data_IF_817473248359
#
_entry.id   IF_817473248359
#
_cell.length_a   1.000
_cell.length_b   1.000
_cell.length_c   1.000
_cell.angle_alpha   90.00
_cell.angle_beta   90.00
_cell.angle_gamma   90.00
#
_symmetry.space_group_name_H-M   'P 1'
#
loop_
_entity.id
_entity.type
_entity.pdbx_description
1 polymer ?
#
# COMPACT_ATOMS: atom_id res chain seq x y z
N UNK A 1 -16.55 -2.38 9.55
CA UNK A 1 -16.27 -1.38 9.21
C UNK A 1 -16.14 -0.39 10.35
N UNK A 2 -15.51 0.90 10.13
CA UNK A 2 -15.93 1.20 11.05
C UNK A 2 -16.86 2.99 11.08
N UNK A 3 -17.61 3.16 12.13
CA UNK A 3 -18.87 4.46 11.81
C UNK A 3 -17.86 5.71 11.81
N UNK A 4 -18.84 6.35 10.83
CA UNK A 4 -17.50 7.96 10.64
C UNK A 4 -17.51 8.88 12.01
N UNK A 5 -17.93 8.97 12.94
CA UNK A 5 -17.87 9.00 14.11
C UNK A 5 -16.50 8.65 14.97
N UNK A 6 -16.27 7.23 14.61
CA UNK A 6 -14.77 6.55 14.49
C UNK A 6 -13.49 6.96 13.87
N UNK A 7 -14.14 7.21 12.48
CA UNK A 7 -13.09 7.86 11.94
C UNK A 7 -12.91 8.96 12.02
N UNK A 8 -13.78 10.27 12.57
CA UNK A 8 -13.55 11.57 12.46
C UNK A 8 -12.67 11.84 13.53
N UNK A 9 -13.39 10.50 14.64
CA UNK A 9 -12.08 11.08 15.67
C UNK A 9 -10.59 10.40 15.48
N UNK A 10 -10.63 9.25 14.91
CA UNK A 10 -8.81 8.74 15.04
C UNK A 10 -8.46 9.86 13.90
N UNK A 11 -8.75 10.60 12.61
CA UNK A 11 -8.49 11.60 12.03
C UNK A 11 -8.08 13.24 12.81
N UNK A 12 -9.08 13.18 13.52
CA UNK A 12 -8.59 14.15 14.69
C UNK A 12 -7.54 13.92 16.10
N UNK A 13 -7.24 13.37 16.25
CA UNK A 13 -6.27 12.15 17.25
C UNK A 13 -4.56 11.86 16.08
N UNK A 14 -5.01 11.50 15.08
CA UNK A 14 -3.99 11.67 14.09
C UNK A 14 -3.49 12.94 13.71
N UNK A 15 -4.35 13.81 13.42
CA UNK A 15 -4.11 15.19 12.89
C UNK A 15 -2.90 16.30 14.13
N UNK A 16 -3.81 15.94 15.59
CA UNK A 16 -3.03 16.44 16.58
C UNK A 16 -1.56 15.62 17.14
N UNK A 17 -1.34 14.66 16.42
CA UNK A 17 -0.24 13.92 17.33
C UNK A 17 0.87 14.19 15.74
N UNK A 18 0.99 13.79 14.73
CA UNK A 18 1.37 14.86 13.70
C UNK A 18 2.19 15.84 13.69
N UNK A 19 0.86 16.91 14.27
CA UNK A 19 1.40 18.02 14.44
C UNK A 19 2.10 18.34 15.87
N UNK A 20 2.12 17.64 16.85
CA UNK A 20 3.12 17.33 17.96
C UNK A 20 4.11 17.01 17.55
N UNK A 21 4.61 15.83 16.17
CA UNK A 21 5.86 15.69 15.62
C UNK A 21 6.56 16.84 15.00
N UNK A 22 5.76 17.88 15.11
CA UNK A 22 6.03 18.92 13.61
C UNK A 22 6.45 18.46 12.71
N UNK A 23 5.38 17.23 12.10
CA UNK A 23 5.18 17.20 10.97
C UNK A 23 4.78 18.08 9.78
N UNK A 24 4.89 18.23 8.61
CA UNK A 24 4.68 19.50 7.74
C UNK A 24 3.23 18.28 7.09
N UNK A 25 1.84 19.35 7.09
CA UNK A 25 0.74 18.39 7.24
C UNK A 25 0.47 19.48 5.37
N UNK A 26 0.11 18.85 4.43
CA UNK A 26 -0.42 19.37 3.16
C UNK A 26 -1.71 18.38 2.37
N UNK A 27 -2.61 18.33 3.46
CA UNK A 27 -3.78 17.55 2.82
C UNK A 27 -4.03 18.02 1.06
N UNK A 28 -4.38 16.99 0.04
CA UNK A 28 -4.43 16.92 -1.29
C UNK A 28 -5.90 16.90 -1.33
N UNK A 29 -6.21 18.13 -2.33
CA UNK A 29 -7.83 18.08 -2.87
C UNK A 29 -8.33 17.28 -3.54
N UNK A 30 -9.63 16.82 -3.69
CA UNK A 30 -10.52 16.37 -3.86
C UNK A 30 -10.31 16.09 -5.34
N UNK A 31 -9.82 17.07 -5.99
CA UNK A 31 -9.94 17.44 -7.48
C UNK A 31 -8.61 16.32 -8.31
N UNK A 32 -7.85 16.62 -7.47
CA UNK A 32 -6.56 15.83 -7.70
C UNK A 32 -6.42 14.26 -7.39
N UNK A 33 -7.05 13.98 -6.14
CA UNK A 33 -7.75 12.68 -5.81
C UNK A 33 -8.56 11.80 -7.05
N UNK A 34 -9.71 12.34 -7.32
CA UNK A 34 -10.25 12.08 -8.48
C UNK A 34 -9.97 11.73 -9.97
N UNK A 35 -8.78 12.78 -10.51
CA UNK A 35 -7.85 12.55 -11.15
C UNK A 35 -6.80 11.67 -11.74
N UNK A 36 -6.53 11.24 -9.97
CA UNK A 36 -5.66 9.81 -10.29
C UNK A 36 -6.55 8.76 -10.14
N UNK A 37 -7.85 8.46 -9.11
CA UNK A 37 -8.86 7.54 -9.55
C UNK A 37 -9.19 7.17 -10.96
N UNK A 38 -9.39 8.72 -11.59
CA UNK A 38 -10.29 8.16 -12.68
C UNK A 38 -8.79 7.74 -13.97
N UNK A 39 -7.56 8.15 -13.81
CA UNK A 39 -6.71 7.45 -14.76
C UNK A 39 -5.91 6.17 -14.08
N UNK A 40 -6.49 5.66 -13.00
CA UNK A 40 -6.61 3.84 -12.73
C UNK A 40 -7.64 3.03 -12.74
N UNK A 41 -8.72 3.96 -12.86
CA UNK A 41 -10.39 3.19 -13.00
C UNK A 41 -10.31 2.57 -11.75
N UNK A 42 -10.09 3.63 -10.50
CA UNK A 42 -10.13 2.64 -9.50
C UNK A 42 -10.61 3.78 -7.85
N UNK A 43 -11.63 3.38 -7.09
CA UNK A 43 -11.64 4.37 -6.09
C UNK A 43 -10.90 3.84 -5.01
N UNK A 44 -10.27 5.12 -3.93
CA UNK A 44 -9.18 4.67 -3.10
C UNK A 44 -10.38 4.27 -1.82
N UNK A 45 -10.09 3.44 -0.86
CA UNK A 45 -10.53 3.02 0.26
C UNK A 45 -10.95 4.26 1.23
N UNK A 46 -11.92 4.34 1.74
CA UNK A 46 -12.34 5.40 2.52
C UNK A 46 -11.97 6.17 3.54
N UNK A 47 -11.05 5.29 4.51
CA UNK A 47 -10.52 6.07 5.69
C UNK A 47 -8.85 6.31 5.25
N UNK A 48 -8.44 6.00 3.61
CA UNK A 48 -6.92 6.34 3.14
C UNK A 48 -7.67 7.60 2.45
N UNK A 49 -8.70 7.75 1.59
CA UNK A 49 -9.13 8.89 1.38
C UNK A 49 -9.05 10.28 2.02
N UNK A 50 -9.82 9.78 3.33
CA UNK A 50 -9.76 10.94 4.18
C UNK A 50 -8.71 10.82 4.26
N UNK A 51 -7.70 10.49 5.12
CA UNK A 51 -6.23 10.93 5.69
C UNK A 51 -5.83 11.90 4.60
N UNK A 52 -5.45 11.47 3.77
CA UNK A 52 -4.86 12.13 2.39
C UNK A 52 -5.72 13.49 2.04
N UNK A 53 -7.55 14.09 2.25
CA UNK A 53 -7.54 15.08 1.54
C UNK A 53 -8.15 16.14 3.15
N UNK A 54 -8.13 15.12 4.13
CA UNK A 54 -8.28 16.12 5.16
C UNK A 54 -6.94 16.50 5.91
N UNK A 55 -5.88 15.69 6.30
CA UNK A 55 -4.79 15.70 6.97
C UNK A 55 -3.26 15.88 6.18
N UNK A 56 -2.70 14.78 5.12
CA UNK A 56 -1.60 14.97 4.46
C UNK A 56 -1.83 14.25 3.52
N UNK A 57 -0.89 14.51 2.62
CA UNK A 57 -0.80 13.18 0.96
C UNK A 57 0.84 13.19 1.11
N UNK A 58 1.38 11.98 2.55
CA UNK A 58 2.92 11.90 2.45
C UNK A 58 3.02 12.93 4.04
N UNK A 59 3.98 12.21 4.21
CA UNK A 59 4.40 12.58 5.63
C UNK A 59 5.45 11.82 6.13
N UNK A 60 7.04 12.04 6.58
CA UNK A 60 7.45 11.58 7.67
C UNK A 60 7.34 11.10 8.91
N UNK A 61 7.41 10.17 9.38
CA UNK A 61 6.99 9.56 10.63
C UNK A 61 8.06 8.70 11.64
N UNK A 62 8.15 8.97 12.77
CA UNK A 62 9.18 8.18 13.47
C UNK A 62 9.53 6.57 13.19
N UNK A 63 8.25 6.04 12.74
CA UNK A 63 8.65 4.55 11.95
C UNK A 63 8.62 4.20 10.44
N UNK A 64 7.95 5.00 9.92
CA UNK A 64 7.50 5.25 8.61
C UNK A 64 7.33 6.23 7.40
N UNK A 65 7.91 6.39 6.59
CA UNK A 65 7.78 7.68 5.70
C UNK A 65 6.40 7.43 4.37
N UNK A 66 5.23 8.15 4.93
CA UNK A 66 4.21 7.89 4.20
C UNK A 66 4.09 8.69 2.66
N UNK A 67 3.97 7.93 1.77
CA UNK A 67 4.52 8.34 -0.05
C UNK A 67 3.38 9.29 -0.61
N UNK A 68 3.73 10.34 -0.83
CA UNK A 68 2.74 10.84 -1.70
C UNK A 68 1.51 10.43 -3.12
N UNK A 69 0.65 10.47 -3.06
CA UNK A 69 -0.31 9.71 -3.88
C UNK A 69 0.10 9.40 -5.28
N UNK A 70 0.77 10.58 -5.75
CA UNK A 70 1.57 10.64 -7.40
C UNK A 70 2.28 9.50 -7.35
N UNK A 71 2.98 9.29 -6.05
CA UNK A 71 4.84 8.13 -5.79
C UNK A 71 4.15 6.89 -6.01
N UNK A 72 2.89 6.50 -5.32
CA UNK A 72 2.30 5.44 -5.25
C UNK A 72 2.65 4.42 -6.05
N UNK A 73 2.39 4.56 -7.28
CA UNK A 73 2.27 3.47 -8.30
C UNK A 73 4.27 3.80 -9.23
N UNK A 74 4.65 4.62 -8.93
CA UNK A 74 6.43 4.40 -9.19
C UNK A 74 7.11 4.01 -8.16
N UNK A 75 6.58 3.98 -6.96
CA UNK A 75 7.70 3.49 -5.99
C UNK A 75 7.86 1.95 -5.98
N UNK A 76 9.01 1.59 -6.24
CA UNK A 76 9.73 0.11 -6.41
C UNK A 76 8.93 -0.71 -4.71
N UNK A 77 8.52 -1.97 -5.32
CA UNK A 77 7.99 -2.75 -4.75
C UNK A 77 8.92 -4.23 -4.36
N UNK A 78 8.90 -4.54 -3.27
CA UNK A 78 9.83 -5.53 -2.97
C UNK A 78 11.34 -5.49 -3.58
N UNK A 79 11.56 -6.50 -4.25
CA UNK A 79 13.30 -6.47 -4.69
C UNK A 79 13.36 -5.86 -5.85
N UNK A 80 14.33 -5.52 -6.78
CA UNK A 80 14.57 -4.72 -8.20
C UNK A 80 14.50 -5.35 -9.52
N UNK A 81 13.47 -6.76 -9.35
CA UNK A 81 13.36 -7.71 -10.47
C UNK A 81 11.80 -7.31 -11.03
N UNK A 82 10.76 -6.21 -10.12
CA UNK A 82 9.79 -6.24 -10.56
C UNK A 82 9.89 -4.84 -11.85
N UNK A 83 8.74 -5.04 -12.67
CA UNK A 83 8.69 -3.86 -14.04
C UNK A 83 8.30 -2.80 -13.28
N UNK A 84 9.24 -1.62 -13.63
CA UNK A 84 8.78 -0.35 -13.26
C UNK A 84 7.93 0.26 -13.82
N UNK A 85 7.08 -0.31 -14.74
CA UNK A 85 5.94 0.05 -15.96
C UNK A 85 5.13 -0.84 -15.03
N UNK A 86 4.05 -0.71 -14.47
CA UNK A 86 3.14 -1.43 -14.33
C UNK A 86 1.87 -1.33 -15.28
N UNK A 87 1.08 -2.07 -16.04
CA UNK A 87 -0.20 -2.26 -16.79
C UNK A 87 -1.27 -1.58 -15.78
N UNK A 88 -1.91 -0.99 -17.02
CA UNK A 88 -2.97 0.13 -17.03
C UNK A 88 -3.82 -0.29 -16.00
N UNK A 89 -4.36 -1.53 -16.36
CA UNK A 89 -5.19 -2.34 -15.37
C UNK A 89 -5.07 -3.03 -13.78
N UNK A 90 -3.58 -2.56 -13.61
CA UNK A 90 -2.94 -3.50 -12.31
C UNK A 90 -3.85 -3.25 -10.96
N UNK A 91 -4.50 -2.02 -11.22
CA UNK A 91 -5.59 -1.65 -10.20
C UNK A 91 -6.73 -2.65 -9.74
N UNK A 92 -7.43 -1.96 -11.51
CA UNK A 92 -8.60 -2.53 -11.49
C UNK A 92 -8.63 -4.28 -11.48
N UNK A 93 -7.50 -5.13 -11.52
CA UNK A 93 -7.58 -6.60 -11.15
C UNK A 93 -7.16 -6.41 -9.58
N UNK A 94 -8.36 -7.82 -8.82
CA UNK A 94 -8.58 -7.71 -7.63
C UNK A 94 -6.57 -8.18 -6.71
N UNK A 95 -6.34 -7.72 -5.53
CA UNK A 95 -5.18 -8.46 -4.71
C UNK A 95 -6.13 -9.92 -4.40
N UNK A 96 -5.78 -11.00 -4.89
CA UNK A 96 -6.02 -12.36 -4.66
C UNK A 96 -5.60 -12.96 -3.14
N UNK A 97 -4.58 -12.62 -2.31
CA UNK A 97 -4.48 -13.15 -1.08
C UNK A 97 -5.07 -12.76 -0.17
N UNK A 98 -6.10 -13.80 1.04
CA UNK A 98 -6.76 -13.53 1.73
C UNK A 98 -5.96 -13.78 2.95
N UNK A 99 -5.17 -13.85 2.93
CA UNK A 99 -4.04 -14.52 4.40
C UNK A 99 -2.55 -14.09 4.27
N UNK A 100 -1.72 -14.03 5.48
CA UNK A 100 -0.28 -13.98 5.16
C UNK A 100 0.71 -15.02 3.82
N UNK A 101 1.04 -14.09 2.93
CA UNK A 101 1.48 -15.07 1.59
C UNK A 101 2.90 -14.96 1.16
N UNK A 102 3.35 -16.39 0.89
CA UNK A 102 4.79 -16.04 0.32
C UNK A 102 4.98 -17.12 -0.68
N UNK A 103 4.75 -16.12 -2.06
CA UNK A 103 4.81 -17.15 -3.20
C UNK A 103 6.04 -18.31 -3.69
N UNK A 104 7.48 -17.96 -3.00
CA UNK A 104 8.57 -18.54 -2.94
C UNK A 104 7.81 -19.83 -2.23
N UNK A 105 7.11 -20.11 -1.33
CA UNK A 105 6.95 -21.53 -0.47
C UNK A 105 5.32 -22.00 -1.35
N UNK A 106 5.01 -21.71 -2.54
CA UNK A 106 3.64 -22.40 -3.29
C UNK A 106 4.74 -24.06 -3.70
N UNK A 107 3.84 -25.04 -3.02
CA UNK A 107 4.56 -26.48 -3.60
C UNK A 107 4.76 -26.47 -5.54
N UNK A 108 5.43 -27.24 -5.29
CA UNK A 108 5.68 -27.33 -6.69
C UNK A 108 6.05 -26.30 -7.87
N UNK A 109 6.59 -24.93 -7.18
CA UNK A 109 7.35 -23.91 -7.96
C UNK A 109 8.13 -24.07 -8.25
N UNK A 110 9.02 -24.55 -7.87
CA UNK A 110 10.80 -24.97 -8.46
C UNK A 110 10.29 -25.70 -10.33
N UNK A 111 9.43 -26.79 -9.79
CA UNK A 111 9.15 -27.78 -11.06
C UNK A 111 8.25 -26.45 -11.76
N UNK A 112 7.86 -25.74 -11.41
CA UNK A 112 7.02 -24.74 -12.01
C UNK A 112 7.86 -23.64 -12.97
N UNK A 113 8.83 -23.41 -12.12
CA UNK A 113 9.63 -22.10 -12.94
C UNK A 113 10.82 -22.05 -13.01
N UNK A 114 11.95 -23.57 -12.78
CA UNK A 114 12.86 -23.66 -13.25
C UNK A 114 13.07 -23.22 -15.14
N UNK A 115 12.01 -22.66 -15.66
CA UNK A 115 12.35 -22.49 -17.17
C UNK A 115 11.94 -21.29 -17.57
N UNK A 116 11.40 -20.55 -16.50
CA UNK A 116 10.77 -19.11 -16.56
C UNK A 116 12.64 -18.24 -17.02
N UNK A 117 12.23 -17.48 -17.71
CA UNK A 117 13.42 -16.08 -17.45
C UNK A 117 12.67 -15.61 -16.15
N UNK A 118 13.98 -14.44 -16.01
CA UNK A 118 13.52 -13.53 -15.01
C UNK A 118 12.20 -12.83 -15.42
N UNK A 119 11.94 -11.89 -16.73
CA UNK A 119 10.45 -11.32 -17.03
C UNK A 119 9.40 -12.28 -17.09
N UNK A 120 9.20 -13.75 -16.79
CA UNK A 120 8.21 -14.48 -17.02
C UNK A 120 7.90 -14.71 -15.22
N UNK A 121 9.19 -15.22 -14.43
CA UNK A 121 8.96 -14.81 -13.23
C UNK A 121 8.69 -13.68 -12.30
N UNK A 122 8.93 -12.52 -12.26
CA UNK A 122 8.58 -11.15 -12.29
C UNK A 122 7.11 -10.86 -12.71
N UNK A 123 6.41 -10.90 -13.70
CA UNK A 123 5.12 -10.98 -14.02
C UNK A 123 4.42 -11.74 -13.48
N UNK A 124 4.34 -13.32 -13.28
CA UNK A 124 3.97 -13.83 -12.05
C UNK A 124 3.71 -13.63 -11.19
N UNK A 125 5.21 -13.24 -10.41
CA UNK A 125 4.95 -12.13 -9.36
C UNK A 125 3.73 -11.09 -9.34
N UNK A 126 4.08 -10.29 -10.26
CA UNK A 126 3.36 -9.17 -10.33
C UNK A 126 1.89 -9.49 -10.43
N UNK A 127 0.95 -11.24 -10.57
CA UNK A 127 0.09 -11.00 -10.69
C UNK A 127 -0.97 -11.41 -8.84
N UNK A 128 0.32 -11.45 -8.34
CA UNK A 128 -0.41 -11.66 -6.74
C UNK A 128 -0.45 -10.37 -5.85
N UNK A 129 0.04 -9.19 -6.68
CA UNK A 129 0.36 -7.82 -6.17
C UNK A 129 -0.85 -6.78 -6.95
N UNK A 130 -2.04 -7.24 -7.63
CA UNK A 130 -3.16 -6.30 -8.54
C UNK A 130 -3.60 -5.87 -7.24
N UNK A 131 -4.22 -4.77 -7.95
CA UNK A 131 -5.10 -4.36 -6.55
C UNK A 131 -4.71 -3.30 -5.30
N UNK A 132 -3.17 -3.14 -5.72
CA UNK A 132 -2.56 -2.94 -4.53
C UNK A 132 -2.05 -1.02 -4.52
N UNK A 133 -1.16 -0.25 -3.75
CA UNK A 133 -0.63 0.74 -3.98
C UNK A 133 0.58 0.55 -2.76
N UNK A 134 1.63 0.90 -3.27
CA UNK A 134 2.27 1.16 -2.00
C UNK A 134 2.21 2.45 -1.29
N UNK A 135 2.31 2.72 0.15
CA UNK A 135 1.91 3.55 0.90
C UNK A 135 2.78 3.92 1.85
N UNK A 136 4.07 3.20 2.25
CA UNK A 136 5.05 4.07 3.03
C UNK A 136 6.15 3.21 2.35
N UNK A 137 7.76 3.80 2.72
CA UNK A 137 8.58 3.10 2.93
C UNK A 137 9.45 2.93 4.21
N UNK A 138 9.99 2.01 5.05
CA UNK A 138 10.44 1.66 6.31
C UNK A 138 11.94 2.30 6.15
N UNK A 139 12.50 1.99 7.33
CA UNK A 139 14.10 1.64 7.41
C UNK A 139 14.45 -0.13 6.75
N UNK A 140 15.46 0.26 5.86
CA UNK A 140 15.96 -1.16 5.54
C UNK A 140 15.28 -1.48 4.24
N UNK A 141 14.48 -0.79 3.55
CA UNK A 141 14.04 -1.14 2.30
C UNK A 141 12.80 -2.23 2.13
N UNK A 142 12.20 -1.69 3.32
CA UNK A 142 10.98 -2.95 3.72
C UNK A 142 9.80 -1.48 3.17
N UNK A 143 8.74 -1.94 2.42
CA UNK A 143 7.40 -1.40 2.24
C UNK A 143 6.14 -1.79 2.75
N UNK A 144 5.30 -1.16 3.18
CA UNK A 144 3.83 -1.11 2.94
C UNK A 144 3.15 -0.71 1.77
N UNK A 145 1.99 -2.03 1.39
CA UNK A 145 1.45 -1.42 0.22
C UNK A 145 -0.13 -1.50 1.37
N UNK A 146 -1.52 -0.45 0.53
CA UNK A 146 -2.85 -0.51 1.02
C UNK A 146 -3.44 -1.61 0.02
N UNK A 147 -4.51 -2.60 0.13
CA UNK A 147 -4.96 -3.23 -0.85
C UNK A 147 -6.42 -1.99 -1.36
N UNK A 148 -6.13 -1.37 -2.70
CA UNK A 148 -7.01 -0.84 -3.05
C UNK A 148 -8.18 -1.70 -4.08
N UNK A 149 -8.06 -2.94 -4.61
CA UNK A 149 -9.15 -3.67 -5.21
C UNK A 149 -9.13 -5.00 -4.42
N UNK A 150 -10.16 -5.62 -4.82
CA UNK A 150 -10.29 -7.22 -4.02
C UNK A 150 -10.94 -7.28 -2.55
N UNK A 151 -10.57 -8.35 -2.05
CA UNK A 151 -11.48 -8.94 -0.91
C UNK A 151 -10.85 -8.08 0.88
N UNK A 152 -9.79 -8.18 0.53
CA UNK A 152 -8.74 -7.13 1.38
C UNK A 152 -8.67 -5.88 1.34
N UNK A 153 -10.04 -5.07 0.37
CA UNK A 153 -9.61 -3.68 0.23
C UNK A 153 -9.62 -2.78 1.45
N UNK A 154 -8.80 -1.87 1.49
CA UNK A 154 -8.48 -0.76 2.89
C UNK A 154 -7.51 -1.62 4.14
N UNK A 155 -7.39 -2.93 3.27
CA UNK A 155 -6.26 -3.16 4.48
C UNK A 155 -5.13 -2.91 4.40
N UNK A 156 -3.93 -2.63 5.50
CA UNK A 156 -2.04 -2.92 4.96
C UNK A 156 -1.49 -3.88 5.33
N UNK A 157 -0.47 -4.27 4.28
CA UNK A 157 0.24 -5.17 4.05
C UNK A 157 1.85 -4.81 3.87
N UNK A 158 2.35 -5.65 5.22
CA UNK A 158 4.12 -5.48 4.97
C UNK A 158 4.46 -6.23 3.76
N UNK A 159 5.53 -5.71 2.71
CA UNK A 159 6.17 -6.24 1.71
C UNK A 159 7.63 -6.88 2.56
N UNK A 160 8.12 -8.06 2.78
CA UNK A 160 9.10 -8.59 3.70
C UNK A 160 9.98 -9.52 2.28
N UNK A 161 9.25 -9.68 0.99
CA UNK A 161 10.06 -10.12 0.29
C UNK A 161 11.59 -9.82 0.16
N UNK A 162 12.03 -8.91 0.64
CA UNK A 162 13.51 -8.44 0.59
C UNK A 162 14.44 -9.61 1.94
N UNK A 163 13.83 -10.15 2.77
CA UNK A 163 14.48 -11.00 3.79
C UNK A 163 13.31 -12.64 3.48
N UNK A 164 12.75 -12.44 2.04
CA UNK A 164 12.25 -13.92 2.11
C UNK A 164 10.92 -14.19 2.54
N UNK A 165 10.52 -13.37 3.79
CA UNK A 165 9.30 -13.78 4.28
C UNK A 165 7.68 -13.73 3.42
N UNK A 166 7.95 -12.73 2.30
CA UNK A 166 6.82 -12.69 1.61
C UNK A 166 5.87 -11.61 1.98
N UNK A 167 4.71 -11.54 1.91
CA UNK A 167 3.57 -10.52 2.45
C UNK A 167 3.03 -10.97 3.50
N UNK A 168 2.90 -10.06 4.60
CA UNK A 168 2.42 -9.93 6.17
C UNK A 168 0.84 -8.54 6.04
N UNK A 169 0.17 -9.34 6.34
CA UNK A 169 -0.92 -8.76 6.71
C UNK A 169 -0.70 -7.96 8.35
N UNK A 170 -0.58 -6.30 8.48
CA UNK A 170 -0.65 -5.78 9.36
C UNK A 170 -1.68 -5.64 10.53
N UNK A 171 -2.77 -6.82 10.29
CA UNK A 171 -3.87 -6.99 10.77
C UNK A 171 -4.86 -5.67 11.18
N UNK A 172 -4.45 -4.55 11.01
CA UNK A 172 -5.08 -3.25 11.25
C UNK A 172 -5.44 -2.09 10.13
N UNK A 173 -6.55 -1.42 9.88
CA UNK A 173 -6.82 -1.14 8.87
C UNK A 173 -5.99 0.26 8.90
N UNK A 174 -5.83 1.20 7.66
CA UNK A 174 -5.31 2.57 7.25
C UNK A 174 -4.73 2.94 8.50
N UNK A 175 -5.88 3.00 9.16
CA UNK A 175 -5.90 4.74 10.56
C UNK A 175 -5.00 4.27 11.39
N UNK A 176 -5.46 3.05 11.56
CA UNK A 176 -4.57 2.37 12.92
C UNK A 176 -3.10 2.21 12.53
N UNK A 177 -2.73 1.88 11.52
CA UNK A 177 -1.76 1.55 10.93
C UNK A 177 -0.74 2.95 11.05
N UNK A 178 -1.18 4.21 10.65
CA UNK A 178 -0.77 5.55 10.69
C UNK A 178 -0.67 5.68 12.27
N UNK A 179 -1.56 5.61 12.83
CA UNK A 179 -1.25 5.82 14.62
C UNK A 179 0.12 5.08 15.01
N UNK A 180 0.05 3.76 15.16
CA UNK A 180 0.78 2.62 15.51
C UNK A 180 2.60 3.43 14.81
N UNK A 181 2.83 3.36 13.49
CA UNK A 181 3.96 4.09 12.77
C UNK A 181 4.25 5.88 13.47
N UNK A 182 3.39 6.72 13.94
CA UNK A 182 3.59 7.90 14.59
C UNK A 182 4.18 7.82 15.74
N UNK A 183 4.13 6.52 16.51
CA UNK A 183 4.48 6.32 17.99
C UNK A 183 5.74 6.29 18.11
#
# INVERSE_FOLDING_TARGET
MKEDWEINKELKELAEKLSALKCVLQPLSEEKVAAWEAKWGVTLPGTYRRFITEITDGVVMPRATLIPLEETMTTARGNNWLPSQLPRDFLQKPFLPDDDFNPDTIPGLDDMTWRWSDDEYSKWWMEHLHGTIVISRHKEERTSFLVVTGKSRGQVWADLTTVGEGYERADWDFLDWVLRNAA
#
